data_IF_238126456355
#
_entry.id   IF_238126456355
#
_cell.length_a   1.000
_cell.length_b   1.000
_cell.length_c   1.000
_cell.angle_alpha   90.00
_cell.angle_beta   90.00
_cell.angle_gamma   90.00
#
_symmetry.space_group_name_H-M   'P 1'
#
loop_
_entity.id
_entity.type
_entity.pdbx_description
1 polymer ?
#
# COMPACT_ATOMS: atom_id res chain seq x y z
N UNK A 1 -15.08 11.02 -5.40
CA UNK A 1 -14.31 11.43 -4.51
C UNK A 1 -12.63 10.87 -4.60
N UNK A 2 -11.57 11.43 -5.09
CA UNK A 2 -10.76 10.59 -5.43
C UNK A 2 -10.21 9.71 -3.99
N UNK A 3 -8.98 8.82 -4.47
CA UNK A 3 -8.69 8.42 -3.25
C UNK A 3 -7.11 8.72 -3.10
N UNK A 4 -6.74 9.10 -1.67
CA UNK A 4 -5.26 9.14 -1.51
C UNK A 4 -4.78 7.98 -1.05
N UNK A 5 -3.48 7.62 -0.88
CA UNK A 5 -2.91 6.84 -0.29
C UNK A 5 -1.02 7.20 -0.23
N UNK A 6 -0.71 5.43 0.27
CA UNK A 6 0.53 5.72 0.06
C UNK A 6 1.15 4.43 -0.52
N UNK A 7 2.11 4.70 -1.31
CA UNK A 7 2.70 3.76 -2.40
C UNK A 7 4.87 3.94 -2.06
N UNK A 8 5.08 2.58 -1.22
CA UNK A 8 7.17 2.54 -1.70
C UNK A 8 7.15 2.29 -2.64
N UNK A 9 8.61 3.57 -3.36
CA UNK A 9 8.52 3.02 -4.69
C UNK A 9 9.54 2.01 -4.45
N UNK A 10 10.43 1.71 -3.76
CA UNK A 10 11.12 0.47 -3.68
C UNK A 10 10.69 -1.31 -3.74
N UNK A 11 9.16 -0.77 -3.12
CA UNK A 11 8.23 -2.28 -3.07
C UNK A 11 7.94 -2.50 -4.70
N UNK A 12 8.24 -1.45 -5.65
CA UNK A 12 7.86 -1.91 -6.84
C UNK A 12 8.87 -2.73 -7.71
N UNK A 13 8.55 -4.02 -8.62
CA UNK A 13 9.62 -4.10 -9.23
C UNK A 13 9.43 -3.65 -10.43
N UNK A 14 7.97 -3.52 -10.86
CA UNK A 14 7.49 -2.46 -12.43
C UNK A 14 7.17 -1.32 -11.57
N UNK A 15 7.94 -0.07 -11.93
CA UNK A 15 7.47 1.50 -11.51
C UNK A 15 6.13 2.26 -12.31
N UNK A 16 6.09 1.14 -13.34
CA UNK A 16 5.22 2.15 -14.22
C UNK A 16 3.76 2.67 -14.09
N UNK A 17 3.21 1.68 -12.61
CA UNK A 17 2.17 2.60 -12.30
C UNK A 17 2.11 3.89 -11.47
N UNK A 18 3.10 4.15 -11.05
CA UNK A 18 3.87 5.68 -10.60
C UNK A 18 2.93 6.70 -11.72
N UNK A 19 3.20 6.52 -12.63
CA UNK A 19 2.66 7.33 -13.88
C UNK A 19 0.90 7.37 -13.93
N UNK A 20 0.21 6.24 -13.15
CA UNK A 20 -0.93 6.42 -13.71
C UNK A 20 -1.41 6.89 -12.57
N UNK A 21 -0.65 7.29 -11.37
CA UNK A 21 -0.70 8.04 -9.90
C UNK A 21 -0.75 9.74 -10.56
N UNK A 22 -1.51 10.05 -9.20
CA UNK A 22 -0.83 11.59 -9.31
C UNK A 22 -0.11 11.54 -7.76
N UNK A 23 1.22 12.12 -7.58
CA UNK A 23 2.23 11.77 -6.54
C UNK A 23 2.14 13.45 -5.86
N UNK A 24 1.40 13.52 -4.66
CA UNK A 24 0.97 14.46 -4.27
C UNK A 24 2.07 15.10 -3.24
N UNK A 25 3.31 13.83 -3.03
CA UNK A 25 4.61 14.55 -2.10
C UNK A 25 5.38 12.94 -1.87
N UNK A 26 6.43 13.40 -1.46
CA UNK A 26 7.23 12.22 -1.68
C UNK A 26 8.77 12.09 0.00
N UNK A 27 8.16 11.49 0.47
CA UNK A 27 8.71 11.46 1.79
C UNK A 27 10.18 10.39 1.88
N UNK A 28 11.41 10.40 1.98
CA UNK A 28 12.66 9.72 2.40
C UNK A 28 12.94 9.29 3.44
N UNK A 29 12.66 8.12 4.54
CA UNK A 29 13.22 7.53 5.45
C UNK A 29 14.17 6.16 5.39
N UNK A 30 15.08 6.40 6.15
CA UNK A 30 16.22 5.64 6.22
C UNK A 30 15.62 4.49 6.59
N UNK A 31 16.25 3.12 6.55
CA UNK A 31 15.76 1.94 6.84
C UNK A 31 16.50 1.73 7.66
N UNK A 32 15.84 0.91 9.26
CA UNK A 32 16.24 0.42 10.42
C UNK A 32 15.41 -0.88 10.29
N UNK A 33 16.07 -1.60 11.41
CA UNK A 33 15.73 -3.40 11.55
C UNK A 33 14.45 -3.53 11.90
N UNK A 34 13.52 -2.39 12.11
CA UNK A 34 12.27 -2.73 12.17
C UNK A 34 11.20 -2.69 10.99
N UNK A 35 11.66 -2.26 9.90
CA UNK A 35 11.19 -2.17 8.69
C UNK A 35 11.37 -3.40 8.08
N UNK A 36 12.41 -4.08 8.56
CA UNK A 36 12.68 -5.82 7.78
C UNK A 36 12.53 -6.01 6.49
N UNK A 37 13.44 -4.83 5.93
CA UNK A 37 13.73 -4.95 4.76
C UNK A 37 15.78 -4.55 4.36
N UNK A 38 16.55 -5.26 5.12
CA UNK A 38 17.55 -5.36 5.15
C UNK A 38 18.42 -4.81 4.24
N UNK A 39 18.26 -5.41 3.12
CA UNK A 39 18.52 -5.03 1.54
C UNK A 39 18.53 -3.60 0.99
N UNK A 40 17.73 -2.94 1.42
CA UNK A 40 17.18 -1.15 1.42
C UNK A 40 17.74 -0.69 2.42
N UNK A 41 18.35 0.54 1.63
CA UNK A 41 18.94 1.44 2.88
C UNK A 41 17.96 2.77 3.19
N UNK A 42 17.13 3.05 2.50
CA UNK A 42 16.01 3.74 2.75
C UNK A 42 14.64 3.35 1.70
N UNK A 43 13.45 4.13 2.19
CA UNK A 43 12.18 3.98 1.70
C UNK A 43 11.59 5.30 1.19
N UNK A 44 11.34 5.09 -0.28
CA UNK A 44 10.69 6.62 -0.76
C UNK A 44 9.13 5.83 -0.75
N UNK A 45 8.63 7.12 0.07
CA UNK A 45 7.28 6.90 0.57
C UNK A 45 6.06 7.95 -0.15
N UNK A 46 5.80 7.35 -1.57
CA UNK A 46 5.04 8.63 -2.03
C UNK A 46 3.75 8.61 -1.76
N UNK A 47 3.16 9.69 -1.06
CA UNK A 47 1.70 9.83 -1.50
C UNK A 47 1.01 10.16 -2.30
N UNK A 48 -0.04 9.61 -2.59
CA UNK A 48 -0.26 9.66 -4.07
C UNK A 48 -2.12 10.05 -3.74
N UNK A 49 -2.50 10.46 -5.37
CA UNK A 49 -3.91 10.31 -5.40
C UNK A 49 -4.09 9.76 -6.63
N UNK A 50 -5.44 9.02 -6.38
CA UNK A 50 -5.80 7.88 -7.58
C UNK A 50 -7.59 8.53 -7.87
N UNK A 51 -7.07 8.73 -9.43
CA UNK A 51 -8.93 8.50 -10.01
C UNK A 51 -9.93 8.10 -9.61
N UNK A 52 -10.55 7.91 -8.89
CA UNK A 52 -12.19 7.22 -8.48
C UNK A 52 -12.30 5.91 -9.17
N UNK A 53 -12.57 6.64 -10.68
CA UNK A 53 -13.37 5.56 -12.11
C UNK A 53 -12.14 4.79 -12.43
N UNK A 54 -10.75 5.00 -11.89
CA UNK A 54 -9.58 4.05 -12.16
C UNK A 54 -9.62 3.08 -11.02
N UNK A 55 -9.78 3.26 -10.12
CA UNK A 55 -10.05 3.09 -8.57
C UNK A 55 -8.85 1.34 -8.83
N UNK A 56 -10.33 0.48 -9.02
CA UNK A 56 -9.94 -1.07 -9.28
C UNK A 56 -8.99 -1.27 -10.36
N UNK A 57 -8.87 -0.38 -11.54
CA UNK A 57 -7.90 -0.48 -12.26
C UNK A 57 -6.14 -0.59 -11.62
N UNK A 58 -6.31 0.58 -11.28
CA UNK A 58 -4.91 0.34 -10.48
C UNK A 58 -4.46 0.06 -9.51
N UNK A 59 -5.58 -0.39 -8.54
CA UNK A 59 -5.74 -1.17 -7.30
C UNK A 59 -4.58 -2.59 -7.99
N UNK A 60 -5.30 -3.27 -8.67
CA UNK A 60 -5.17 -4.58 -9.89
C UNK A 60 -3.39 -4.54 -10.55
N UNK A 61 -3.28 -3.48 -10.56
CA UNK A 61 -1.73 -2.94 -11.26
C UNK A 61 -0.70 -2.62 -10.43
N UNK A 62 -1.52 -2.30 -9.16
CA UNK A 62 -0.38 -2.20 -8.21
C UNK A 62 -0.19 -3.49 -7.58
N UNK A 63 -1.09 -4.20 -7.25
CA UNK A 63 -0.65 -5.59 -7.14
C UNK A 63 -0.19 -6.34 -7.71
N UNK A 64 0.08 -6.39 -8.89
CA UNK A 64 0.91 -7.02 -10.06
C UNK A 64 2.29 -6.34 -10.25
N UNK A 65 2.28 -5.14 -9.96
CA UNK A 65 3.88 -4.21 -9.73
C UNK A 65 4.66 -4.85 -8.32
N UNK A 66 4.10 -5.58 -7.20
CA UNK A 66 5.26 -5.37 -6.09
C UNK A 66 6.69 -6.71 -6.78
N UNK A 67 7.56 -6.06 -5.65
CA UNK A 67 8.76 -6.75 -5.69
C UNK A 67 8.54 -8.56 -5.10
N UNK A 68 8.40 -9.68 -5.95
CA UNK A 68 8.09 -10.63 -5.49
C UNK A 68 9.75 -11.59 -5.30
N UNK A 69 10.80 -10.60 -5.92
CA UNK A 69 12.23 -11.82 -5.09
C UNK A 69 12.27 -11.62 -3.52
N UNK A 70 11.99 -10.86 -3.03
CA UNK A 70 11.74 -10.87 -1.15
C UNK A 70 10.98 -11.33 -0.51
N UNK A 71 9.65 -11.88 -1.36
CA UNK A 71 9.30 -12.95 -0.20
C UNK A 71 7.20 -12.17 -0.35
N UNK A 72 7.66 -10.94 -1.45
CA UNK A 72 6.54 -10.20 -1.54
C UNK A 72 5.71 -9.49 -0.08
N UNK A 73 6.25 -9.34 0.78
CA UNK A 73 6.42 -9.05 1.72
C UNK A 73 6.48 -7.21 2.00
N UNK A 74 5.42 -6.74 1.29
CA UNK A 74 4.38 -5.43 0.58
C UNK A 74 3.43 -5.26 0.42
N UNK A 75 3.18 -3.96 1.25
CA UNK A 75 1.32 -3.67 0.41
C UNK A 75 1.60 -2.44 0.71
N UNK A 76 0.33 -1.91 -0.35
CA UNK A 76 0.13 -0.35 -0.25
C UNK A 76 -1.24 -0.34 -0.14
N UNK A 77 -1.59 1.20 0.03
CA UNK A 77 -3.28 1.44 -0.05
C UNK A 77 -3.24 2.88 -0.44
N UNK A 78 -4.62 3.12 -0.53
CA UNK A 78 -5.74 4.23 -0.64
C UNK A 78 -6.98 3.99 -0.38
N UNK A 79 -7.43 5.08 0.05
CA UNK A 79 -8.93 5.33 0.61
C UNK A 79 -9.48 6.65 -0.08
N UNK A 80 -10.82 6.64 -0.28
CA UNK A 80 -11.97 7.94 0.12
C UNK A 80 -12.28 7.59 1.40
N UNK A 81 -13.87 8.19 0.96
CA UNK A 81 -14.82 8.18 2.06
C UNK A 81 -15.66 7.08 2.32
N UNK A 82 -15.93 6.75 0.93
CA UNK A 82 -16.39 5.03 0.75
C UNK A 82 -15.95 3.52 0.79
N UNK A 83 -14.25 3.72 0.56
CA UNK A 83 -13.84 2.19 0.23
C UNK A 83 -12.35 2.96 0.56
N UNK A 84 -12.09 1.72 0.91
CA UNK A 84 -10.25 1.73 1.27
C UNK A 84 -9.84 0.65 0.92
N UNK A 85 -8.77 0.57 -0.22
CA UNK A 85 -8.61 -0.54 -0.88
C UNK A 85 -6.88 -0.96 -0.07
N UNK A 86 -6.76 -1.95 0.73
CA UNK A 86 -5.55 -2.49 1.10
C UNK A 86 -4.97 -3.68 0.04
N UNK A 87 -3.55 -3.44 -0.57
CA UNK A 87 -3.17 -4.38 -0.99
C UNK A 87 -2.22 -5.00 -1.36
N UNK A 88 -1.57 -6.24 -1.62
CA UNK A 88 -0.25 -7.25 -1.50
C UNK A 88 -0.31 -7.90 -3.15
N UNK A 89 0.56 -8.27 -2.82
CA UNK A 89 1.30 -8.76 -4.13
C UNK A 89 0.27 -9.83 -4.97
N UNK A 90 -0.33 -9.87 -5.38
CA UNK A 90 -1.66 -10.79 -6.46
C UNK A 90 -2.73 -10.54 -5.62
N UNK A 91 -2.95 -9.85 -4.96
CA UNK A 91 -4.32 -9.81 -3.57
C UNK A 91 -4.43 -8.54 -3.38
N UNK A 92 -5.90 -7.79 -3.97
CA UNK A 92 -6.72 -6.77 -3.55
C UNK A 92 -8.11 -7.17 -2.43
N UNK A 93 -7.82 -5.73 -1.91
CA UNK A 93 -9.25 -5.94 -0.78
C UNK A 93 -9.40 -4.68 -1.06
N UNK A 94 -11.06 -4.94 -1.14
CA UNK A 94 -11.31 -3.36 -1.66
C UNK A 94 -12.56 -3.53 -0.47
N UNK A 95 -12.44 -2.44 0.69
CA UNK A 95 -13.01 -2.21 2.10
C UNK A 95 -14.01 -1.51 2.24
N UNK A 96 -15.40 -1.74 2.58
CA UNK A 96 -16.33 -0.87 2.40
C UNK A 96 -16.63 -0.12 4.04
N UNK A 97 -16.54 0.97 3.80
CA UNK A 97 -16.24 1.97 4.77
C UNK A 97 -17.29 1.88 5.81
N UNK A 98 -18.43 1.65 5.12
CA UNK A 98 -19.90 1.56 5.57
C UNK A 98 -19.50 0.59 6.86
N UNK A 99 -19.07 -0.34 6.36
CA UNK A 99 -19.04 -1.77 7.55
C UNK A 99 -17.46 -2.30 7.62
N UNK A 100 -16.97 -1.39 8.06
CA UNK A 100 -15.35 -1.83 7.47
C UNK A 100 -14.61 -3.21 8.36
N UNK A 101 -13.90 -4.49 7.30
CA UNK A 101 -13.90 -5.36 8.16
C UNK A 101 -12.45 -5.51 7.47
N UNK A 102 -11.96 -5.46 8.33
CA UNK A 102 -10.09 -5.53 7.78
C UNK A 102 -9.18 -7.08 7.91
N UNK A 103 -10.15 -7.94 9.13
CA UNK A 103 -9.35 -9.09 8.91
C UNK A 103 -9.01 -9.96 8.44
N UNK A 104 -9.65 -10.04 6.88
CA UNK A 104 -8.84 -10.67 5.73
C UNK A 104 -7.39 -10.39 5.16
N UNK A 105 -7.65 -8.78 5.44
CA UNK A 105 -6.69 -7.92 4.84
C UNK A 105 -5.44 -8.39 5.53
N UNK A 106 -5.74 -8.04 7.33
CA UNK A 106 -4.62 -8.18 7.95
C UNK A 106 -3.81 -9.60 8.15
N UNK A 107 -4.51 -10.75 8.16
CA UNK A 107 -4.33 -12.10 7.94
C UNK A 107 -3.54 -12.05 6.79
N UNK A 108 -3.71 -11.73 5.55
CA UNK A 108 -3.18 -12.16 4.36
C UNK A 108 -1.90 -11.22 4.39
N UNK A 109 -1.43 -10.25 4.52
CA UNK A 109 -0.46 -9.30 5.53
C UNK A 109 0.51 -10.45 6.39
N UNK A 110 -0.19 -10.40 7.27
CA UNK A 110 0.86 -11.52 8.42
C UNK A 110 1.50 -12.92 7.95
N UNK A 111 0.44 -13.58 6.80
CA UNK A 111 1.01 -14.76 6.08
C UNK A 111 2.15 -14.37 5.01
N UNK A 112 2.14 -13.05 4.72
CA UNK A 112 2.78 -12.67 3.52
C UNK A 112 4.32 -12.21 4.21
N UNK A 113 4.28 -12.41 5.62
CA UNK A 113 5.74 -11.29 6.20
C UNK A 113 5.42 -10.74 6.21
N UNK A 114 4.30 -9.89 6.78
CA UNK A 114 4.40 -8.17 7.02
C UNK A 114 4.54 -8.23 8.79
N UNK A 115 5.53 -7.62 9.32
CA UNK A 115 4.68 -7.60 10.56
C UNK A 115 3.82 -7.06 10.93
N UNK A 116 2.70 -7.47 11.94
CA UNK A 116 1.43 -6.86 12.49
C UNK A 116 1.54 -5.43 12.82
N UNK A 117 2.82 -5.10 13.14
CA UNK A 117 2.91 -3.08 13.65
C UNK A 117 2.73 -2.61 12.63
N UNK A 118 2.97 -3.32 10.60
CA UNK A 118 2.95 -2.12 10.02
C UNK A 118 1.39 -2.26 9.04
N UNK A 119 0.82 -3.06 9.46
CA UNK A 119 -0.53 -3.43 9.08
C UNK A 119 -1.72 -2.48 9.82
N UNK A 120 -1.71 -1.44 10.19
CA UNK A 120 -2.24 -0.29 10.63
C UNK A 120 -3.21 -0.15 9.46
N UNK A 121 -4.04 -0.28 9.35
CA UNK A 121 -5.63 -0.40 8.46
C UNK A 121 -6.57 0.95 9.17
N UNK A 122 -6.55 1.33 10.48
CA UNK A 122 -7.68 2.05 10.34
C UNK A 122 -8.07 3.05 10.12
N UNK A 123 -9.47 3.35 9.37
CA UNK A 123 -10.26 4.23 8.76
C UNK A 123 -10.15 5.72 9.18
N UNK A 124 -9.74 5.69 10.59
CA UNK A 124 -9.47 6.74 11.31
C UNK A 124 -8.03 7.57 10.98
N UNK A 125 -7.11 6.95 10.61
CA UNK A 125 -6.08 7.11 10.58
C UNK A 125 -5.98 7.96 8.97
N UNK A 126 -5.36 9.41 8.98
CA UNK A 126 -5.22 9.88 7.52
C UNK A 126 -3.91 9.80 7.21
N UNK A 127 -3.00 9.38 7.82
CA UNK A 127 -1.57 9.02 7.34
C UNK A 127 -0.92 8.02 7.43
N UNK A 128 -0.22 7.32 6.82
CA UNK A 128 0.26 6.10 6.95
C UNK A 128 1.38 6.21 7.67
N UNK A 129 1.99 5.56 9.21
CA UNK A 129 2.50 5.34 9.66
C UNK A 129 3.43 4.26 9.88
N UNK A 130 4.58 4.59 9.54
CA UNK A 130 5.09 3.20 9.73
C UNK A 130 6.60 2.91 10.28
#
# INVERSE_FOLDING_TARGET
MDHKGVIIEESLENKDILRDVKILATKVEPVIEKHKTPWLKQWTLHTVEVVEERADEIAEKISKSFDSKHGGSWYADFKNDKFHYVIFLNKVFKIDLSNPKYRDAMECGVKLGIPWYQLDFSPEIEEWKR
#
